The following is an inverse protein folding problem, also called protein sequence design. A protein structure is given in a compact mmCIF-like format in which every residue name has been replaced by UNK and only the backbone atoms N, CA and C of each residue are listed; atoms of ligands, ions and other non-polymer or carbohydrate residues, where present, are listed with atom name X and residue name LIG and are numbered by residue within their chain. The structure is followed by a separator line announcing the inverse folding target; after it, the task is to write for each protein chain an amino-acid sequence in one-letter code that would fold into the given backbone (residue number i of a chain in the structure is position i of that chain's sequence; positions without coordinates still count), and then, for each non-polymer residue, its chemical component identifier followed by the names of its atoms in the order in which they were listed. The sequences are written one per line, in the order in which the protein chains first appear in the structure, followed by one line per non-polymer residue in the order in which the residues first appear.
data_IF_503190247416
#
_entry.id   IF_503190247416
#
_cell.length_a   1.000
_cell.length_b   1.000
_cell.length_c   1.000
_cell.angle_alpha   90.00
_cell.angle_beta   90.00
_cell.angle_gamma   90.00
#
_symmetry.space_group_name_H-M   'P 1'
#
loop_
_entity.id
_entity.type
_entity.pdbx_description
1 polymer ?
#
# COMPACT_ATOMS: atom_id res chain seq x y z
N UNK A 1 -35.56 5.52 11.36
CA UNK A 1 -35.34 6.38 10.14
C UNK A 1 -34.01 7.41 10.08
N UNK A 2 -34.27 8.43 11.22
CA UNK A 2 -33.58 9.33 11.39
C UNK A 2 -32.04 8.94 11.85
N UNK A 3 -32.37 8.02 12.50
CA UNK A 3 -31.14 7.77 13.19
C UNK A 3 -30.21 6.60 12.79
N UNK A 4 -31.01 5.35 11.24
CA UNK A 4 -30.19 5.14 10.70
C UNK A 4 -29.42 5.53 9.71
N UNK A 5 -29.83 6.67 8.76
CA UNK A 5 -28.91 7.84 8.29
C UNK A 5 -27.81 8.34 8.54
N UNK A 6 -28.00 8.50 9.76
CA UNK A 6 -26.87 9.13 10.52
C UNK A 6 -25.39 8.08 10.63
N UNK A 7 -25.81 6.97 10.89
CA UNK A 7 -25.25 5.82 11.07
C UNK A 7 -24.40 5.24 9.85
N UNK A 8 -25.25 5.00 8.55
CA UNK A 8 -24.55 4.94 7.21
C UNK A 8 -23.55 6.03 6.55
N UNK A 9 -24.35 7.65 7.12
CA UNK A 9 -23.04 8.56 6.43
C UNK A 9 -21.70 8.00 7.38
N UNK A 10 -21.52 8.09 8.85
CA UNK A 10 -20.73 7.89 9.89
C UNK A 10 -19.60 6.64 8.90
N UNK A 11 -20.37 5.59 8.80
CA UNK A 11 -19.60 4.29 7.98
C UNK A 11 -19.30 4.64 6.91
N UNK A 12 -19.57 5.19 5.85
CA UNK A 12 -19.49 5.95 4.85
C UNK A 12 -18.03 7.02 4.90
N UNK A 13 -18.32 7.75 5.87
CA UNK A 13 -17.23 8.56 5.60
C UNK A 13 -15.84 7.92 6.93
N UNK A 14 -15.96 6.96 7.71
CA UNK A 14 -15.10 6.13 8.09
C UNK A 14 -14.28 5.70 7.10
N UNK A 15 -15.33 4.81 6.16
CA UNK A 15 -14.81 4.00 4.92
C UNK A 15 -14.12 4.78 3.99
N UNK A 16 -14.28 5.68 3.70
CA UNK A 16 -13.62 7.01 2.72
C UNK A 16 -12.35 7.33 3.36
N UNK A 17 -12.26 7.75 4.60
CA UNK A 17 -11.24 7.85 5.69
C UNK A 17 -10.20 6.94 5.79
N UNK A 18 -10.59 5.33 6.01
CA UNK A 18 -9.83 4.03 5.88
C UNK A 18 -8.92 4.18 4.51
N UNK A 19 -9.77 4.25 3.47
CA UNK A 19 -9.18 4.25 1.82
C UNK A 19 -8.47 5.11 1.81
N UNK A 20 -8.62 6.04 2.06
CA UNK A 20 -7.50 7.52 1.47
C UNK A 20 -6.22 7.18 2.53
N UNK A 21 -6.13 6.67 3.75
CA UNK A 21 -4.73 6.53 4.72
C UNK A 21 -4.47 5.51 3.77
N UNK A 22 -4.88 3.81 3.69
CA UNK A 22 -3.97 3.07 2.73
C UNK A 22 -3.98 3.64 1.23
N UNK A 23 -4.45 4.79 0.83
CA UNK A 23 -3.73 4.95 -0.55
C UNK A 23 -2.15 5.90 0.08
N UNK A 24 -2.39 6.33 0.75
CA UNK A 24 -1.09 7.23 1.18
C UNK A 24 -0.31 6.74 2.27
N UNK A 25 -0.42 5.73 2.80
CA UNK A 25 0.13 4.90 3.69
C UNK A 25 1.22 3.59 2.29
N UNK A 26 0.13 3.34 2.10
CA UNK A 26 0.99 2.33 0.36
C UNK A 26 1.36 3.31 -0.62
N UNK A 27 1.17 4.22 -0.58
CA UNK A 27 2.15 5.16 -1.53
C UNK A 27 3.58 5.65 -1.06
N UNK A 28 3.29 5.79 0.24
CA UNK A 28 4.91 6.41 0.92
C UNK A 28 5.42 4.93 1.07
N UNK A 29 4.65 3.84 1.24
CA UNK A 29 5.98 2.76 1.07
C UNK A 29 6.56 2.16 -0.57
N UNK A 30 5.57 2.08 -1.19
CA UNK A 30 5.78 2.17 -2.74
C UNK A 30 7.16 2.99 -2.84
N UNK A 31 6.77 4.80 -2.92
CA UNK A 31 8.15 5.64 -3.12
C UNK A 31 9.48 4.89 -2.54
N UNK A 32 9.31 4.82 -0.99
CA UNK A 32 10.55 3.86 -0.59
C UNK A 32 11.04 3.07 -1.00
N UNK A 33 10.32 1.96 -1.65
CA UNK A 33 10.31 0.65 -2.27
C UNK A 33 11.27 1.17 -3.89
N UNK A 34 10.59 2.39 -4.49
CA UNK A 34 11.25 2.38 -5.82
C UNK A 34 11.98 3.39 -5.88
N UNK A 35 12.90 3.90 -4.70
CA UNK A 35 13.71 4.25 -4.42
C UNK A 35 14.99 3.44 -4.03
N UNK A 36 14.85 2.19 -3.10
CA UNK A 36 15.80 1.84 -2.55
C UNK A 36 15.84 0.35 -3.82
N UNK A 37 14.98 0.42 -4.58
CA UNK A 37 15.35 -0.67 -5.66
C UNK A 37 15.82 -0.34 -7.22
N UNK A 38 15.39 0.93 -7.03
CA UNK A 38 15.97 1.66 -8.06
C UNK A 38 17.65 2.11 -7.62
N UNK A 39 18.16 2.49 -6.71
CA UNK A 39 19.52 2.32 -6.16
C UNK A 39 20.09 1.27 -5.94
N UNK A 40 19.58 -0.07 -6.62
CA UNK A 40 20.11 -1.29 -6.19
C UNK A 40 20.22 -1.56 -7.48
N UNK A 41 19.26 -1.75 -8.28
CA UNK A 41 19.26 -2.10 -9.89
C UNK A 41 20.27 -1.00 -10.52
N UNK A 42 20.04 0.37 -10.33
CA UNK A 42 21.51 1.34 -10.78
C UNK A 42 23.02 0.43 -10.40
N UNK A 43 23.18 0.43 -9.27
CA UNK A 43 24.75 0.06 -8.96
C UNK A 43 24.65 -1.59 -9.77
N UNK A 44 23.93 -2.34 -9.56
CA UNK A 44 23.95 -3.49 -10.39
C UNK A 44 24.61 -3.41 -11.91
N UNK A 45 23.36 -2.32 -12.48
CA UNK A 45 23.70 -1.93 -13.79
C UNK A 45 25.34 -1.78 -13.95
N UNK A 46 25.69 -1.23 -13.32
CA UNK A 46 27.00 -0.02 -12.95
C UNK A 46 28.36 -1.45 -13.25
N UNK A 47 28.28 -2.26 -12.21
CA UNK A 47 29.02 -2.96 -11.14
C UNK A 47 28.94 -4.44 -12.20
N UNK A 48 27.86 -4.54 -12.44
CA UNK A 48 27.98 -6.16 -12.83
C UNK A 48 27.55 -6.36 -14.18
N UNK A 49 28.89 -6.64 -15.12
CA UNK A 49 28.56 -6.57 -16.27
C UNK A 49 27.75 -7.79 -16.86
N UNK A 50 27.56 -9.09 -15.90
CA UNK A 50 26.52 -10.02 -16.26
C UNK A 50 25.27 -9.72 -16.72
N UNK A 51 24.56 -8.91 -15.16
CA UNK A 51 23.31 -8.46 -15.00
C UNK A 51 23.43 -7.33 -16.24
N UNK A 52 24.13 -6.33 -16.85
CA UNK A 52 23.76 -5.31 -18.02
C UNK A 52 23.81 -6.15 -19.49
N UNK A 53 24.37 -7.63 -19.45
CA UNK A 53 24.21 -8.11 -20.80
C UNK A 53 22.90 -8.59 -20.74
N UNK A 54 22.63 -9.69 -19.79
CA UNK A 54 21.37 -10.56 -19.63
C UNK A 54 20.01 -9.67 -19.59
N UNK A 55 19.73 -8.17 -19.39
CA UNK A 55 18.36 -8.05 -18.83
C UNK A 55 18.25 -6.67 -19.73
N UNK A 56 17.18 -6.51 -20.29
CA UNK A 56 17.37 -5.43 -21.17
C UNK A 56 16.08 -4.55 -20.45
N UNK A 57 15.71 -3.37 -20.61
CA UNK A 57 15.14 -2.21 -19.94
C UNK A 57 14.18 -2.73 -19.03
N UNK A 58 13.11 -3.46 -19.95
CA UNK A 58 11.89 -3.87 -19.74
C UNK A 58 11.89 -5.09 -18.09
N UNK A 59 13.14 -5.68 -18.38
CA UNK A 59 13.65 -6.95 -16.75
C UNK A 59 14.12 -5.72 -15.81
N UNK A 60 15.02 -4.75 -16.00
CA UNK A 60 15.35 -3.68 -15.02
C UNK A 60 14.01 -2.88 -14.47
N UNK A 61 13.44 -2.70 -14.77
CA UNK A 61 12.22 -1.67 -14.60
C UNK A 61 11.51 -2.77 -13.75
N UNK A 62 10.94 -4.10 -14.48
CA UNK A 62 10.03 -5.09 -13.65
C UNK A 62 10.78 -5.10 -12.42
N UNK A 63 12.22 -5.34 -12.24
CA UNK A 63 12.81 -5.61 -10.94
C UNK A 63 12.45 -4.21 -10.26
N UNK A 64 12.21 -3.05 -10.46
CA UNK A 64 12.08 -1.93 -9.66
C UNK A 64 10.44 -2.05 -9.34
N UNK A 65 9.47 -2.49 -10.50
CA UNK A 65 8.21 -2.11 -10.19
C UNK A 65 7.66 -3.10 -9.52
N UNK A 66 7.86 -4.39 -9.54
CA UNK A 66 7.33 -5.32 -8.61
C UNK A 66 7.64 -5.30 -7.30
N UNK A 67 8.76 -5.08 -6.65
CA UNK A 67 9.06 -4.72 -5.40
C UNK A 67 8.12 -3.44 -4.88
N UNK A 68 7.73 -2.40 -5.51
CA UNK A 68 7.07 -1.39 -5.27
C UNK A 68 5.72 -1.35 -5.29
N UNK A 69 5.36 -2.27 -6.31
CA UNK A 69 3.64 -2.50 -5.86
C UNK A 69 3.84 -3.49 -4.85
N UNK A 70 3.94 -4.26 -4.61
CA UNK A 70 4.24 -5.18 -3.56
C UNK A 70 4.16 -4.83 -2.35
N UNK A 71 5.17 -3.90 -1.61
CA UNK A 71 5.13 -2.83 -0.69
C UNK A 71 3.85 -1.81 -0.64
N UNK A 72 3.62 -1.33 -1.88
CA UNK A 72 1.98 -0.74 -1.55
C UNK A 72 0.90 -1.95 -1.45
N UNK A 73 0.76 -3.01 -2.22
CA UNK A 73 -0.32 -4.21 -1.40
C UNK A 73 -0.30 -3.69 -0.28
N UNK A 74 0.82 -4.57 0.28
CA UNK A 74 1.08 -5.24 1.40
C UNK A 74 0.65 -3.93 2.64
N UNK A 75 1.26 -2.75 2.19
CA UNK A 75 0.75 -1.78 3.24
C UNK A 75 -0.11 -1.21 3.14
N UNK A 76 -1.28 -1.13 2.18
CA UNK A 76 -2.77 -0.80 1.83
C UNK A 76 -3.14 -1.94 2.37
N UNK A 77 -3.10 -3.19 2.61
CA UNK A 77 -3.52 -4.58 3.12
C UNK A 77 -3.85 -3.79 4.65
N UNK A 78 -2.49 -3.73 5.14
CA UNK A 78 -2.46 -4.03 6.88
C UNK A 78 -3.15 -2.61 6.77
N UNK A 79 -3.14 -1.28 6.54
CA UNK A 79 -3.81 -0.50 7.07
C UNK A 79 -5.26 -0.44 6.77
N UNK A 80 -5.90 -1.03 5.65
CA UNK A 80 -7.47 -1.73 5.77
C UNK A 80 -7.80 -2.59 6.81
N UNK A 81 -6.44 -3.37 7.05
CA UNK A 81 -6.64 -4.65 8.26
C UNK A 81 -7.17 -3.66 9.56
N UNK A 82 -6.27 -3.15 10.12
CA UNK A 82 -6.43 -2.23 10.79
C UNK A 82 -7.62 -1.45 11.36
N UNK A 83 -8.14 -0.65 10.03
CA UNK A 83 -9.26 -0.29 9.57
C UNK A 83 -10.49 -1.12 10.07
N UNK A 84 -10.89 -2.43 9.69
CA UNK A 84 -11.68 -3.42 9.53
C UNK A 84 -11.79 -3.87 11.34
N UNK A 85 -10.50 -4.28 12.10
CA UNK A 85 -9.89 -4.62 12.90
C UNK A 85 -10.83 -3.89 14.35
N UNK A 86 -10.57 -2.31 13.84
CA UNK A 86 -10.95 -1.28 14.85
C UNK A 86 -12.50 -1.04 14.45
N UNK A 87 -13.26 -1.30 13.10
CA UNK A 87 -14.80 -1.25 13.19
C UNK A 87 -15.13 -2.35 13.96
N UNK A 88 -14.57 -3.76 14.41
CA UNK A 88 -14.91 -5.08 14.84
C UNK A 88 -15.44 -4.81 16.57
N UNK A 89 -14.33 -4.00 17.23
CA UNK A 89 -13.91 -3.80 18.28
C UNK A 89 -15.69 -2.44 18.67
N UNK A 90 -15.77 -1.29 17.76
CA UNK A 90 -16.49 -0.34 18.41
C UNK A 90 -18.35 -1.11 17.79
N UNK A 91 -18.24 -2.23 17.11
CA UNK A 91 -19.74 -2.67 17.20
C UNK A 91 -19.63 -3.74 17.87
N UNK A 92 -18.81 -4.39 18.85
CA UNK A 92 -19.13 -5.10 20.56
C UNK A 92 -19.14 -4.43 21.16
N UNK A 93 -18.84 -2.78 21.47
CA UNK A 93 -18.78 -1.85 22.62
C UNK A 93 -20.30 -1.37 22.65
N UNK A 94 -20.63 -1.43 21.11
CA UNK A 94 -22.23 -0.66 20.74
C UNK A 94 -23.25 -1.27 21.28
N UNK A 95 -22.96 -2.82 21.54
CA UNK A 95 -24.40 -3.88 22.24
C UNK A 95 -24.37 -3.96 23.49
N UNK A 96 -23.16 -3.24 24.65
CA UNK A 96 -23.03 -3.45 25.91
C UNK A 96 -23.60 -1.89 26.45
#
# INVERSE_FOLDING_TARGET
MSKEKSLDELRKKTQEDCVHQSIVTGGKAAAWALATAGTVVFLANQYLPTFRKSLGVSGKTALIVTPAFGMYFLQAELTMNECARKRKWTLHDAQH
#
